data_IF_667740833677
#
_entry.id   IF_667740833677
#
_cell.length_a   1.000
_cell.length_b   1.000
_cell.length_c   1.000
_cell.angle_alpha   90.00
_cell.angle_beta   90.00
_cell.angle_gamma   90.00
#
_symmetry.space_group_name_H-M   'P 1'
#
loop_
_entity.id
_entity.type
_entity.pdbx_description
1 polymer ?
#
# COMPACT_ATOMS: atom_id res chain seq x y z
N UNK A 1 15.65 16.47 -0.85
CA UNK A 1 14.20 16.28 0.12
C UNK A 1 13.11 14.63 -0.82
N UNK A 2 13.40 14.11 -0.61
CA UNK A 2 12.86 12.84 -1.20
C UNK A 2 11.24 13.34 -0.73
N UNK A 3 9.87 13.00 -1.46
CA UNK A 3 8.50 13.13 -1.12
C UNK A 3 8.21 12.80 -0.04
N UNK A 4 8.84 11.50 0.63
CA UNK A 4 8.27 10.42 2.26
C UNK A 4 8.82 12.05 3.15
N UNK A 5 10.63 12.22 2.77
CA UNK A 5 11.18 13.10 3.63
C UNK A 5 10.05 14.56 3.83
N UNK A 6 9.60 15.01 2.90
CA UNK A 6 8.29 16.28 2.79
C UNK A 6 7.38 16.06 3.55
N UNK A 7 6.81 14.73 3.20
CA UNK A 7 5.51 14.53 3.93
C UNK A 7 5.63 13.97 5.64
N UNK A 8 6.79 13.46 6.19
CA UNK A 8 7.36 13.38 7.23
C UNK A 8 7.41 15.12 7.84
N UNK A 9 7.96 15.87 7.63
CA UNK A 9 8.31 17.16 7.48
C UNK A 9 6.97 18.11 7.69
N UNK A 10 6.09 17.74 6.94
CA UNK A 10 4.78 18.35 7.00
C UNK A 10 3.93 17.92 8.19
N UNK A 11 3.61 15.96 8.36
CA UNK A 11 3.04 15.73 9.58
C UNK A 11 3.87 15.92 10.74
N UNK A 12 4.97 16.11 10.66
CA UNK A 12 5.60 16.63 12.17
C UNK A 12 5.01 18.45 12.40
N UNK A 13 5.06 18.99 11.52
CA UNK A 13 5.07 20.71 11.72
C UNK A 13 3.41 20.72 12.01
N UNK A 14 2.61 19.61 12.01
CA UNK A 14 0.86 19.43 12.25
C UNK A 14 1.02 19.35 13.71
N UNK A 15 1.64 18.02 13.94
CA UNK A 15 1.54 17.88 15.01
C UNK A 15 2.22 18.60 16.14
N UNK A 16 2.99 19.50 15.97
CA UNK A 16 3.92 20.28 16.56
C UNK A 16 2.77 21.17 16.91
N UNK A 17 1.74 21.42 16.10
CA UNK A 17 0.34 22.85 16.16
C UNK A 17 1.36 23.68 15.66
N UNK A 18 2.10 23.43 14.49
CA UNK A 18 2.87 25.01 13.68
C UNK A 18 2.20 25.29 12.23
N UNK A 19 1.29 23.99 12.25
CA UNK A 19 0.46 24.23 10.75
C UNK A 19 -1.30 23.53 11.07
N UNK A 20 -2.05 24.30 10.06
CA UNK A 20 -3.61 23.82 10.59
C UNK A 20 -4.00 22.50 9.59
N UNK A 21 -4.69 21.67 9.95
CA UNK A 21 -5.50 20.63 9.40
C UNK A 21 -5.57 21.02 7.76
N UNK A 22 -6.44 21.78 7.48
CA UNK A 22 -6.36 22.02 6.33
C UNK A 22 -5.54 22.13 5.10
N UNK A 23 -4.32 22.89 5.64
CA UNK A 23 -3.28 23.58 5.36
C UNK A 23 -2.08 22.32 5.49
N UNK A 24 -2.29 21.13 6.09
CA UNK A 24 -1.72 19.96 5.91
C UNK A 24 -1.63 19.11 5.18
N UNK A 25 -3.39 19.07 4.86
CA UNK A 25 -4.17 18.13 3.89
C UNK A 25 -3.58 18.48 2.24
N UNK A 26 -3.95 19.98 2.46
CA UNK A 26 -3.54 20.15 0.93
C UNK A 26 -2.19 19.98 0.29
N UNK A 27 -1.07 20.02 1.55
CA UNK A 27 0.05 20.00 1.12
C UNK A 27 0.98 18.41 0.92
N UNK A 28 0.22 17.60 1.51
CA UNK A 28 0.26 16.36 1.47
C UNK A 28 -0.37 15.61 0.49
N UNK A 29 -1.08 16.46 -0.32
CA UNK A 29 -1.93 16.07 -1.93
C UNK A 29 -1.08 16.83 -3.05
N UNK A 30 -0.65 17.53 -2.59
CA UNK A 30 0.22 18.43 -3.61
C UNK A 30 1.54 17.56 -3.75
N UNK A 31 2.19 17.20 -2.75
CA UNK A 31 3.33 16.35 -2.86
C UNK A 31 3.02 15.14 -3.09
N UNK A 32 1.85 14.41 -2.94
CA UNK A 32 1.40 12.88 -3.36
C UNK A 32 0.37 12.47 -3.64
N UNK A 33 -0.52 13.24 -4.21
CA UNK A 33 -1.48 13.39 -5.77
C UNK A 33 -2.78 12.03 -4.29
N UNK A 34 -2.61 12.17 -3.37
CA UNK A 34 -3.18 11.14 -2.50
C UNK A 34 -4.18 12.12 -1.60
N UNK A 35 -5.22 11.64 -1.47
CA UNK A 35 -6.20 12.44 -0.96
C UNK A 35 -6.19 12.18 0.42
N UNK A 36 -6.11 12.89 1.58
CA UNK A 36 -5.93 12.25 3.06
C UNK A 36 -7.43 13.42 4.15
N UNK A 37 -7.73 12.69 4.95
CA UNK A 37 -9.20 13.35 5.45
C UNK A 37 -8.15 13.46 7.27
N UNK A 38 -8.57 14.62 7.94
CA UNK A 38 -8.36 14.50 9.24
C UNK A 38 -8.68 13.76 10.07
N UNK A 39 -9.58 12.89 10.10
CA UNK A 39 -8.75 11.42 10.92
C UNK A 39 -8.02 10.56 10.64
N UNK A 40 -7.49 10.34 9.21
CA UNK A 40 -6.45 10.04 9.04
C UNK A 40 -5.38 10.65 9.80
N UNK A 41 -5.09 11.86 9.47
CA UNK A 41 -4.16 12.56 9.90
C UNK A 41 -3.95 12.56 11.52
N UNK A 42 -5.63 11.95 12.06
CA UNK A 42 -5.27 12.56 13.47
C UNK A 42 -5.03 11.08 14.50
N UNK A 43 -4.55 10.09 13.69
CA UNK A 43 -4.80 8.63 14.05
C UNK A 43 -4.01 7.73 13.44
N UNK A 44 -3.11 7.90 11.88
CA UNK A 44 -2.41 7.30 11.76
C UNK A 44 -1.33 6.61 12.85
N UNK A 45 -0.86 6.86 13.69
CA UNK A 45 -0.31 6.41 14.64
C UNK A 45 -0.74 5.01 15.54
N UNK A 46 -2.20 5.09 15.33
CA UNK A 46 -2.47 4.04 15.86
C UNK A 46 -2.55 2.61 15.01
N UNK A 47 -1.97 2.64 13.90
CA UNK A 47 -1.79 1.60 12.64
C UNK A 47 -0.48 1.51 12.32
N UNK A 48 0.18 2.46 12.71
CA UNK A 48 1.43 2.40 11.84
C UNK A 48 2.47 3.56 12.54
N UNK A 49 3.37 3.83 12.32
CA UNK A 49 4.38 4.73 12.52
C UNK A 49 4.46 5.54 11.22
N UNK A 50 4.74 7.17 11.69
CA UNK A 50 5.11 8.00 10.75
C UNK A 50 6.28 7.58 9.56
N UNK A 51 6.86 7.01 9.61
CA UNK A 51 7.73 6.97 8.16
C UNK A 51 7.44 5.55 7.29
N UNK A 52 6.38 4.86 7.66
CA UNK A 52 5.58 3.80 6.65
C UNK A 52 4.18 4.64 6.34
N UNK A 53 3.80 5.71 7.69
CA UNK A 53 2.65 6.58 7.08
C UNK A 53 3.00 7.57 5.73
N UNK A 54 4.31 7.84 5.66
CA UNK A 54 5.11 9.20 4.35
C UNK A 54 5.00 8.27 3.81
N UNK A 55 5.86 6.98 4.20
CA UNK A 55 5.79 5.68 2.79
C UNK A 55 4.60 5.46 1.61
N UNK A 56 3.59 4.99 2.75
CA UNK A 56 2.82 5.05 1.88
C UNK A 56 2.21 6.09 0.60
N UNK A 57 1.67 7.69 1.54
CA UNK A 57 1.51 8.35 0.74
C UNK A 57 2.97 8.81 -0.15
N UNK A 58 4.27 8.42 -0.10
CA UNK A 58 4.99 8.88 -1.13
C UNK A 58 5.02 7.73 -2.23
N UNK A 59 4.66 6.76 -2.11
CA UNK A 59 4.84 5.67 -2.98
C UNK A 59 3.86 5.35 -4.43
N UNK A 60 4.46 5.45 -5.01
CA UNK A 60 3.44 5.73 -6.45
C UNK A 60 3.08 4.06 -6.73
N UNK A 61 1.64 4.25 -6.77
CA UNK A 61 0.67 3.30 -7.79
C UNK A 61 1.40 2.70 -8.84
N UNK A 62 1.26 1.25 -9.16
CA UNK A 62 1.26 0.50 -10.10
C UNK A 62 -0.24 0.78 -11.19
N UNK A 63 0.48 1.94 -12.03
CA UNK A 63 -1.00 2.37 -13.13
C UNK A 63 -1.19 1.66 -13.86
N UNK A 64 -0.57 1.13 -14.37
CA UNK A 64 -0.80 -0.08 -15.59
C UNK A 64 -0.88 -1.59 -15.05
N UNK A 65 -1.51 -1.77 -13.88
CA UNK A 65 -2.16 -3.08 -13.71
C UNK A 65 -2.61 -3.99 -14.26
N UNK A 66 -3.41 -3.53 -15.28
CA UNK A 66 -4.17 -4.16 -16.44
C UNK A 66 -3.08 -4.76 -16.62
N UNK A 67 -1.83 -4.66 -17.37
CA UNK A 67 -0.53 -4.93 -17.97
C UNK A 67 -0.04 -5.71 -17.34
N UNK A 68 0.25 -6.30 -16.07
CA UNK A 68 0.94 -7.15 -15.33
C UNK A 68 0.26 -8.71 -15.57
N UNK A 69 1.53 -9.40 -16.33
CA UNK A 69 1.57 -11.02 -16.81
C UNK A 69 2.14 -11.89 -15.73
N UNK A 70 1.66 -13.22 -15.57
CA UNK A 70 2.39 -14.02 -14.87
C UNK A 70 4.25 -13.71 -14.57
N UNK A 71 5.03 -13.26 -14.94
CA UNK A 71 6.04 -13.10 -15.23
C UNK A 71 6.47 -11.65 -14.02
N UNK A 72 5.44 -10.59 -14.25
CA UNK A 72 5.64 -9.15 -13.64
C UNK A 72 4.99 -9.68 -12.38
N UNK A 73 4.10 -10.23 -12.31
CA UNK A 73 3.42 -10.79 -11.13
C UNK A 73 3.86 -11.41 -10.30
N UNK A 74 4.89 -12.52 -10.82
CA UNK A 74 5.71 -13.26 -9.80
C UNK A 74 6.91 -12.44 -9.29
N UNK A 75 7.39 -11.36 -9.89
CA UNK A 75 8.28 -10.54 -9.27
C UNK A 75 7.88 -9.68 -8.29
N UNK A 76 6.29 -8.92 -8.35
CA UNK A 76 5.99 -8.25 -7.50
C UNK A 76 5.77 -9.06 -5.91
N UNK A 77 5.27 -10.41 -6.22
CA UNK A 77 5.37 -11.12 -5.42
C UNK A 77 6.56 -11.44 -4.39
N UNK A 78 7.69 -11.69 -5.32
CA UNK A 78 8.75 -11.90 -4.89
C UNK A 78 9.46 -10.68 -3.81
N UNK A 79 9.09 -9.53 -4.43
CA UNK A 79 8.94 -8.40 -3.76
C UNK A 79 8.44 -7.87 -2.40
N UNK A 80 7.16 -8.46 -2.19
CA UNK A 80 6.99 -8.67 -1.35
C UNK A 80 7.35 -9.76 0.02
N UNK A 81 7.49 -10.98 -0.54
CA UNK A 81 8.05 -11.75 0.17
C UNK A 81 9.99 -11.63 0.86
N UNK A 82 10.35 -10.90 -0.34
CA UNK A 82 11.91 -10.30 0.30
C UNK A 82 11.80 -9.78 1.53
N UNK A 83 11.08 -8.57 1.69
CA UNK A 83 10.70 -7.39 2.96
C UNK A 83 9.27 -7.17 3.23
N UNK A 84 9.16 -8.53 4.51
CA UNK A 84 7.76 -8.87 4.87
C UNK A 84 7.38 -7.59 6.03
N UNK A 85 8.50 -6.40 5.75
CA UNK A 85 8.47 -5.05 7.12
C UNK A 85 8.07 -3.88 6.39
N UNK A 86 8.14 -4.23 5.13
CA UNK A 86 8.37 -3.07 3.93
C UNK A 86 6.69 -2.71 3.52
N UNK A 87 6.10 -1.85 4.65
CA UNK A 87 4.41 -2.14 4.48
C UNK A 87 3.94 -1.00 3.25
N UNK A 88 4.93 -0.01 2.67
CA UNK A 88 4.56 0.49 1.65
C UNK A 88 4.62 0.06 0.39
N UNK A 89 5.90 -0.77 0.17
CA UNK A 89 6.07 -1.75 -1.07
C UNK A 89 5.08 -2.86 -1.20
N UNK A 90 5.16 -3.58 0.20
CA UNK A 90 3.87 -4.25 0.49
C UNK A 90 2.17 -4.06 -0.17
N UNK A 91 1.82 -2.63 0.45
CA UNK A 91 0.40 -2.45 -0.19
C UNK A 91 0.58 -2.15 -1.74
N UNK A 92 1.48 -1.29 -2.53
CA UNK A 92 1.79 -0.77 -3.46
C UNK A 92 1.29 -2.49 -4.48
N UNK A 93 2.63 -3.11 -4.20
CA UNK A 93 2.23 -4.84 -5.03
C UNK A 93 0.96 -5.41 -4.47
N UNK A 94 0.55 -5.47 -3.43
CA UNK A 94 -1.02 -5.67 -3.39
C UNK A 94 -1.95 -5.43 -4.12
N UNK A 95 -2.06 -4.03 -3.74
CA UNK A 95 -3.25 -3.61 -4.83
C UNK A 95 -3.03 -3.66 -5.94
N UNK A 96 -1.97 -3.73 -6.56
CA UNK A 96 -2.02 -3.82 -8.08
C UNK A 96 -1.99 -5.42 -8.55
N UNK A 97 -1.70 -6.34 -7.83
CA UNK A 97 -1.75 -7.73 -8.13
C UNK A 97 -3.38 -7.98 -7.83
N UNK A 98 -3.90 -7.49 -6.86
CA UNK A 98 -5.44 -7.40 -6.41
C UNK A 98 -6.17 -6.99 -7.56
N UNK A 99 -6.25 -5.47 -7.67
CA UNK A 99 -6.95 -5.05 -8.96
C UNK A 99 -6.79 -6.05 -10.33
N UNK A 100 -5.45 -6.84 -10.56
CA UNK A 100 -4.95 -7.62 -11.52
C UNK A 100 -5.94 -8.53 -11.56
N UNK A 101 -6.09 -9.72 -10.66
CA UNK A 101 -6.46 -10.69 -10.47
C UNK A 101 -8.14 -10.63 -9.84
N UNK A 102 -8.26 -9.46 -9.33
CA UNK A 102 -10.15 -9.51 -9.61
C UNK A 102 -10.79 -10.24 -7.76
N UNK A 103 -10.11 -9.77 -6.98
CA UNK A 103 -10.81 -10.82 -6.12
C UNK A 103 -11.03 -9.79 -4.93
N UNK A 104 -12.34 -10.32 -4.85
CA UNK A 104 -13.26 -9.59 -3.70
C UNK A 104 -12.79 -10.30 -2.15
N UNK A 105 -12.08 -11.29 -1.89
CA UNK A 105 -11.77 -11.99 -1.01
C UNK A 105 -10.22 -12.97 -1.38
N UNK A 106 -9.55 -12.95 0.03
CA UNK A 106 -8.58 -13.66 -1.03
C UNK A 106 -7.24 -12.49 -0.75
N UNK A 107 -6.72 -11.75 -0.56
CA UNK A 107 -6.01 -10.70 -0.49
C UNK A 107 -4.84 -11.27 -0.24
N UNK A 108 -3.86 -10.41 -1.00
CA UNK A 108 -2.14 -11.02 -0.85
C UNK A 108 -1.71 -11.41 0.57
N UNK A 109 -2.26 -10.30 1.48
CA UNK A 109 -2.03 -10.63 3.06
C UNK A 109 -2.64 -11.92 3.70
N UNK A 110 -3.85 -11.94 3.47
CA UNK A 110 -4.30 -13.23 3.77
C UNK A 110 -3.71 -14.80 3.40
N UNK A 111 -3.37 -14.59 2.16
CA UNK A 111 -2.37 -15.89 1.68
C UNK A 111 -1.40 -16.03 2.13
N UNK A 112 -0.39 -14.44 3.01
CA UNK A 112 0.80 -14.93 3.03
C UNK A 112 0.51 -15.42 4.64
N UNK A 113 -0.41 -14.07 5.45
CA UNK A 113 -0.02 -14.45 6.68
C UNK A 113 -1.06 -15.37 7.50
N UNK A 114 -2.22 -15.79 6.70
CA UNK A 114 -3.78 -16.40 7.07
C UNK A 114 -3.53 -17.76 6.78
N UNK A 115 -3.12 -17.82 5.74
CA UNK A 115 -2.67 -19.69 4.72
C UNK A 115 -1.36 -19.80 5.00
N UNK A 116 -0.25 -18.82 5.37
CA UNK A 116 0.91 -19.06 5.82
C UNK A 116 2.19 -19.64 4.25
N UNK A 117 1.27 -19.14 2.91
CA UNK A 117 1.54 -19.18 1.75
C UNK A 117 2.87 -18.52 1.46
N UNK A 118 4.05 -18.98 1.16
CA UNK A 118 5.35 -18.70 1.44
C UNK A 118 6.19 -18.60 -0.10
N UNK A 119 5.38 -20.06 -1.07
CA UNK A 119 5.68 -19.86 -1.97
C UNK A 119 5.10 -19.00 -3.36
N UNK A 120 6.15 -18.17 -4.29
CA UNK A 120 5.81 -17.58 -5.08
C UNK A 120 5.01 -17.92 -5.81
N UNK A 121 5.03 -18.74 -6.54
CA UNK A 121 4.40 -19.35 -7.78
C UNK A 121 2.96 -20.48 -7.20
N UNK A 122 3.26 -20.93 -5.89
CA UNK A 122 1.60 -20.91 -5.26
C UNK A 122 0.73 -19.74 -4.90
N UNK A 123 1.16 -18.54 -4.50
CA UNK A 123 0.57 -17.58 -4.35
C UNK A 123 0.36 -16.72 -5.78
N UNK A 124 0.88 -16.66 -6.46
CA UNK A 124 0.28 -16.40 -7.97
C UNK A 124 -0.69 -17.59 -8.25
N UNK A 125 -0.85 -18.92 -8.50
CA UNK A 125 -1.61 -19.58 -8.37
C UNK A 125 -2.99 -19.80 -7.81
N UNK A 126 -2.65 -19.14 -6.30
CA UNK A 126 -3.91 -18.73 -5.50
C UNK A 126 -4.74 -17.26 -6.02
N UNK A 127 -4.06 -16.59 -6.25
CA UNK A 127 -4.60 -15.27 -6.87
C UNK A 127 -5.00 -15.72 -8.02
N UNK A 128 -4.74 -16.24 -9.06
CA UNK A 128 -5.42 -16.60 -10.32
C UNK A 128 -6.81 -17.91 -10.03
N UNK A 129 -6.92 -18.53 -9.22
CA UNK A 129 -8.10 -19.12 -8.82
C UNK A 129 -9.50 -18.03 -8.56
N UNK A 130 -10.30 -18.15 -9.81
CA UNK A 130 -11.40 -17.47 -9.84
C UNK A 130 -12.35 -17.88 -8.39
N UNK A 131 -12.93 -17.31 -7.29
CA UNK A 131 -13.72 -17.38 -6.56
C UNK A 131 -15.29 -16.84 -7.07
N UNK A 132 -15.83 -17.56 -7.86
CA UNK A 132 -16.83 -17.17 -8.45
C UNK A 132 -18.05 -17.62 -7.21
N UNK A 133 -18.09 -17.76 -6.12
CA UNK A 133 -19.22 -18.23 -4.96
C UNK A 133 -20.33 -18.39 -5.60
N UNK A 134 -20.82 -19.55 -6.20
CA UNK A 134 -22.23 -19.41 -6.87
C UNK A 134 -23.48 -19.47 -5.92
N UNK A 135 -23.93 -18.23 -5.54
CA UNK A 135 -24.96 -18.00 -4.88
C UNK A 135 -26.34 -18.70 -5.10
#
# INVERSE_FOLDING_TARGET
MSRKDQIICVVREYEQGKRGTNETIKMIYDISGHEVDRDYLDNYWRSEDLDSFAGFLAIEAIIDWKQIDDHRALGLIKEILSDLTDDPVIYRNAEALEKRFGKPEGKIDDLIFGQNITDPEALLLEMKKSTTILT
#
